data_IF_322786254381
#
_entry.id   IF_322786254381
#
_cell.length_a   1.000
_cell.length_b   1.000
_cell.length_c   1.000
_cell.angle_alpha   90.00
_cell.angle_beta   90.00
_cell.angle_gamma   90.00
#
_symmetry.space_group_name_H-M   'P 1'
#
loop_
_entity.id
_entity.type
_entity.pdbx_description
1 polymer ?
#
# COMPACT_ATOMS: atom_id res chain seq x y z
N UNK A 1 39.31 -25.09 4.02
CA UNK A 1 37.82 -25.28 3.87
C UNK A 1 37.31 -23.96 4.20
N UNK A 2 37.53 -23.24 2.77
CA UNK A 2 36.89 -21.67 2.60
C UNK A 2 35.44 -22.00 2.36
N UNK A 3 34.95 -20.95 3.68
CA UNK A 3 33.51 -20.71 4.05
C UNK A 3 33.18 -19.82 3.14
N UNK A 4 32.85 -19.89 2.08
CA UNK A 4 31.97 -18.91 0.99
C UNK A 4 30.44 -18.68 1.65
N UNK A 5 30.52 -17.56 2.62
CA UNK A 5 29.63 -16.54 3.15
C UNK A 5 29.05 -16.41 1.81
N UNK A 6 27.83 -16.76 1.79
CA UNK A 6 26.87 -16.71 0.44
C UNK A 6 26.31 -15.61 0.72
N UNK A 7 26.89 -13.93 0.11
CA UNK A 7 26.12 -12.64 0.26
C UNK A 7 24.81 -12.58 -0.29
N UNK A 8 24.05 -12.67 0.87
CA UNK A 8 22.52 -12.95 0.29
C UNK A 8 22.31 -11.43 0.04
N UNK A 9 22.06 -11.63 -1.62
CA UNK A 9 21.90 -10.42 -2.39
C UNK A 9 20.92 -9.83 -1.37
N UNK A 10 20.75 -8.98 -1.05
CA UNK A 10 19.65 -7.93 -0.25
C UNK A 10 18.49 -8.43 -1.47
N UNK A 11 17.76 -8.66 -2.20
CA UNK A 11 16.67 -8.92 -3.19
C UNK A 11 16.59 -7.27 -2.85
N UNK A 12 16.08 -6.91 -4.12
CA UNK A 12 15.37 -5.21 -3.50
C UNK A 12 13.74 -5.29 -3.19
N UNK A 13 14.32 -4.95 -1.39
CA UNK A 13 13.06 -5.14 -0.62
C UNK A 13 12.44 -3.74 -0.46
N UNK A 14 11.67 -3.74 -1.94
CA UNK A 14 10.70 -2.90 -1.71
C UNK A 14 9.60 -3.05 -0.39
N UNK A 15 9.07 -2.43 0.25
CA UNK A 15 8.11 -2.22 1.24
C UNK A 15 7.03 -1.10 0.82
N UNK A 16 5.92 -2.15 0.66
CA UNK A 16 4.12 -0.97 0.48
C UNK A 16 4.72 -0.82 1.82
N UNK A 17 4.11 0.64 2.11
CA UNK A 17 3.89 1.02 3.36
C UNK A 17 2.51 2.08 3.24
N UNK A 18 1.84 1.67 4.23
CA UNK A 18 0.60 2.66 4.59
C UNK A 18 1.03 3.78 5.49
N UNK A 19 0.50 5.10 5.11
CA UNK A 19 1.08 5.97 6.32
C UNK A 19 -0.35 6.93 6.12
N UNK A 20 -1.01 7.28 7.80
CA UNK A 20 -2.16 7.89 7.99
C UNK A 20 -1.88 9.29 8.17
N UNK A 21 -2.28 10.64 7.98
CA UNK A 21 -2.16 11.61 8.46
C UNK A 21 -3.69 11.91 9.06
N UNK A 22 -3.79 11.42 9.67
CA UNK A 22 -5.29 11.56 10.52
C UNK A 22 -6.75 11.59 9.81
N UNK A 23 -6.59 11.94 9.30
CA UNK A 23 -7.85 12.01 8.17
C UNK A 23 -7.70 11.21 6.56
N UNK A 24 -6.39 11.83 6.01
CA UNK A 24 -5.82 11.19 4.93
C UNK A 24 -5.10 9.98 4.69
N UNK A 25 -5.64 9.06 4.04
CA UNK A 25 -4.45 7.16 3.71
C UNK A 25 -3.61 7.57 2.54
N UNK A 26 -2.47 7.44 2.96
CA UNK A 26 -1.55 7.80 1.41
C UNK A 26 -0.94 5.90 1.48
N UNK A 27 -1.30 5.80 0.29
CA UNK A 27 -0.37 4.46 0.14
C UNK A 27 1.12 4.88 -0.73
N UNK A 28 2.26 4.05 -0.26
CA UNK A 28 3.51 4.60 -0.93
C UNK A 28 4.26 3.29 -0.86
N UNK A 29 5.04 3.38 -1.91
CA UNK A 29 5.78 2.34 -2.03
C UNK A 29 7.39 2.61 -1.53
N UNK A 30 8.09 2.06 -0.44
CA UNK A 30 9.49 2.41 -0.43
C UNK A 30 10.52 1.70 -1.08
N UNK A 31 11.19 2.38 -1.87
CA UNK A 31 12.59 1.50 -2.21
C UNK A 31 13.88 2.47 -1.50
N UNK A 32 14.62 1.00 -1.48
CA UNK A 32 15.87 1.98 -0.30
C UNK A 32 16.62 2.86 -1.40
N UNK A 33 16.22 4.47 -0.76
CA UNK A 33 16.58 6.08 -0.81
C UNK A 33 16.00 6.66 -2.34
N UNK A 34 14.14 5.64 -2.49
CA UNK A 34 13.31 6.09 -2.94
C UNK A 34 12.30 5.65 -2.61
N UNK A 35 11.12 7.44 -2.73
CA UNK A 35 9.53 6.74 -1.89
C UNK A 35 8.96 7.34 -3.37
N UNK A 36 8.50 6.22 -3.60
CA UNK A 36 6.74 6.37 -4.46
C UNK A 36 5.11 6.64 -4.11
N UNK A 37 4.67 7.30 -4.78
CA UNK A 37 3.11 7.62 -4.25
C UNK A 37 2.50 6.51 -5.15
N UNK A 38 1.56 5.67 -4.38
CA UNK A 38 1.05 4.48 -5.15
C UNK A 38 0.03 5.41 -5.81
N UNK A 39 -1.04 6.20 -5.54
CA UNK A 39 -2.12 7.25 -5.62
C UNK A 39 -1.99 8.52 -5.49
N UNK A 40 -2.56 9.19 -6.90
CA UNK A 40 -2.60 10.30 -7.16
C UNK A 40 -2.69 10.84 -6.15
N UNK A 41 -4.14 10.70 -5.80
CA UNK A 41 -4.99 11.80 -4.28
C UNK A 41 -4.91 10.86 -3.10
N UNK A 42 -5.33 11.09 -1.96
CA UNK A 42 -5.15 10.76 -0.75
C UNK A 42 -5.95 9.48 -0.28
N UNK A 43 -6.60 8.55 0.45
CA UNK A 43 -8.16 8.48 0.47
C UNK A 43 -8.67 9.29 1.42
N UNK A 44 -9.32 10.07 1.84
CA UNK A 44 -9.67 10.35 2.85
C UNK A 44 -10.78 10.42 3.27
N UNK A 45 -10.75 10.04 4.73
CA UNK A 45 -11.81 9.43 5.62
C UNK A 45 -12.07 10.71 6.48
N UNK A 46 -13.59 10.81 6.35
CA UNK A 46 -14.12 11.24 7.06
C UNK A 46 -14.77 11.09 8.30
N UNK A 47 -14.96 11.61 9.34
CA UNK A 47 -14.86 10.70 10.18
C UNK A 47 -15.71 12.18 11.12
N UNK A 48 -17.16 12.18 11.26
CA UNK A 48 -17.87 13.00 12.13
C UNK A 48 -18.33 12.20 13.62
N UNK A 49 -19.06 13.32 14.50
CA UNK A 49 -19.59 12.70 15.87
C UNK A 49 -21.24 11.82 15.09
N UNK A 50 -21.90 12.66 13.92
CA UNK A 50 -22.88 11.82 13.48
C UNK A 50 -22.94 10.58 12.71
N UNK A 51 -21.98 9.92 12.63
CA UNK A 51 -21.25 8.38 12.12
C UNK A 51 -21.20 7.71 13.20
N UNK A 52 -21.59 8.06 14.30
CA UNK A 52 -21.35 7.47 15.70
C UNK A 52 -23.38 6.83 16.09
N UNK A 53 -24.06 7.51 15.06
CA UNK A 53 -25.68 7.25 15.23
C UNK A 53 -25.36 5.82 14.48
N UNK A 54 -25.97 4.59 14.54
CA UNK A 54 -26.44 3.23 13.71
C UNK A 54 -27.00 3.85 12.50
N UNK A 55 -27.82 5.19 12.39
CA UNK A 55 -28.75 4.81 11.27
C UNK A 55 -28.29 6.19 10.27
N UNK A 56 -27.65 6.83 10.72
CA UNK A 56 -26.91 7.99 10.33
C UNK A 56 -26.34 7.56 8.83
N UNK A 57 -26.89 8.74 7.96
CA UNK A 57 -26.23 8.52 6.38
C UNK A 57 -24.67 8.61 6.64
N UNK A 58 -24.08 9.60 7.23
CA UNK A 58 -22.18 9.72 7.58
C UNK A 58 -22.08 7.98 8.20
N UNK A 59 -22.60 7.53 8.98
CA UNK A 59 -21.82 6.25 9.02
C UNK A 59 -21.94 5.43 7.82
N UNK A 60 -22.54 5.39 6.86
CA UNK A 60 -22.70 4.35 5.59
C UNK A 60 -21.76 5.27 4.82
N UNK A 61 -21.71 6.48 4.47
CA UNK A 61 -20.47 7.14 4.06
C UNK A 61 -18.99 7.24 4.64
N UNK A 62 -19.00 6.37 6.15
CA UNK A 62 -18.12 6.42 6.38
C UNK A 62 -17.57 4.58 6.38
N UNK A 63 -18.62 3.97 6.47
CA UNK A 63 -18.36 2.73 5.98
C UNK A 63 -18.06 2.10 4.56
N UNK A 64 -18.55 2.91 3.91
CA UNK A 64 -17.99 2.71 2.33
C UNK A 64 -16.90 3.16 1.98
N UNK A 65 -16.34 4.44 2.27
CA UNK A 65 -14.82 4.53 2.79
C UNK A 65 -13.98 3.75 3.05
N UNK A 66 -14.32 3.20 4.89
CA UNK A 66 -13.65 2.41 5.32
C UNK A 66 -12.81 0.88 4.08
N UNK A 67 -14.27 0.53 3.59
CA UNK A 67 -14.08 -0.40 2.65
C UNK A 67 -13.44 -0.38 1.42
N UNK A 68 -13.51 0.69 1.18
CA UNK A 68 -12.26 1.27 -0.13
C UNK A 68 -11.09 1.12 0.37
N UNK A 69 -10.52 1.44 1.23
CA UNK A 69 -9.35 1.56 2.00
C UNK A 69 -9.07 -0.01 2.00
N UNK A 70 -10.04 -0.69 2.81
CA UNK A 70 -9.28 -2.32 3.43
C UNK A 70 -9.67 -3.10 1.68
N UNK A 71 -10.11 -2.65 0.82
CA UNK A 71 -10.03 -3.50 -0.60
C UNK A 71 -8.52 -3.11 -1.58
N UNK A 72 -7.74 -1.62 -1.14
CA UNK A 72 -6.89 -1.57 -1.81
C UNK A 72 -5.87 -1.84 -0.79
N UNK A 73 -5.91 -2.18 0.71
CA UNK A 73 -4.62 -2.90 1.55
C UNK A 73 -4.90 -4.51 1.00
N UNK A 74 -5.94 -5.13 1.13
CA UNK A 74 -5.93 -6.60 0.20
C UNK A 74 -5.61 -6.95 -0.86
N UNK A 75 -5.91 -5.83 -1.68
CA UNK A 75 -4.94 -5.94 -3.11
C UNK A 75 -3.53 -6.03 -3.09
N UNK A 76 -2.86 -5.16 -2.27
CA UNK A 76 -1.69 -4.84 -2.47
C UNK A 76 -1.08 -6.20 -1.58
N UNK A 77 -1.72 -6.60 -0.53
CA UNK A 77 -1.73 -7.97 0.26
C UNK A 77 -1.39 -9.32 -0.32
N UNK A 78 -2.41 -9.61 -1.60
CA UNK A 78 -2.40 -10.22 -2.98
C UNK A 78 -1.39 -9.93 -3.40
N UNK A 79 -1.09 -8.72 -4.31
CA UNK A 79 0.06 -8.85 -5.00
C UNK A 79 1.19 -9.38 -4.19
N UNK A 80 1.72 -9.44 -2.82
CA UNK A 80 2.51 -9.54 -2.30
C UNK A 80 2.88 -10.92 -1.74
N UNK A 81 1.64 -11.66 -1.52
CA UNK A 81 1.68 -13.05 -1.36
C UNK A 81 1.93 -13.61 -2.76
N UNK A 82 1.11 -13.26 -3.81
CA UNK A 82 1.36 -13.41 -5.13
C UNK A 82 2.54 -13.19 -5.84
N UNK A 83 3.94 -12.38 -4.97
CA UNK A 83 5.01 -12.11 -5.66
C UNK A 83 6.39 -12.87 -5.55
N UNK A 84 5.80 -13.39 -4.35
CA UNK A 84 7.31 -14.63 -4.19
C UNK A 84 7.50 -15.92 -5.29
N UNK A 85 5.94 -15.88 -6.03
CA UNK A 85 6.63 -16.76 -6.97
C UNK A 85 7.07 -16.37 -8.58
N UNK A 86 7.35 -15.01 -8.52
CA UNK A 86 7.54 -14.60 -9.25
C UNK A 86 8.52 -13.27 -9.68
N UNK A 87 10.03 -13.26 -10.06
CA UNK A 87 10.78 -11.85 -9.95
C UNK A 87 9.81 -11.54 -11.25
N UNK A 88 9.82 -11.66 -12.25
CA UNK A 88 9.33 -10.57 -13.11
C UNK A 88 7.91 -9.88 -12.98
N UNK A 89 7.14 -9.93 -11.96
CA UNK A 89 5.89 -9.34 -11.72
C UNK A 89 6.72 -8.03 -11.07
N UNK A 90 8.09 -8.40 -10.10
CA UNK A 90 8.37 -7.28 -9.00
C UNK A 90 8.70 -5.63 -9.94
N UNK A 91 9.17 -6.57 -10.85
CA UNK A 91 10.14 -5.16 -12.27
C UNK A 91 8.81 -4.63 -12.37
N UNK A 92 8.01 -5.30 -13.24
CA UNK A 92 6.45 -4.45 -13.91
C UNK A 92 5.76 -3.47 -12.60
N UNK A 93 5.86 -4.29 -11.60
CA UNK A 93 5.09 -3.55 -10.81
C UNK A 93 6.32 -2.03 -10.44
N UNK A 94 7.67 -2.04 -10.25
CA UNK A 94 8.19 -0.88 -9.89
C UNK A 94 8.20 0.19 -11.11
N UNK A 95 8.23 -0.55 -12.53
CA UNK A 95 8.00 0.39 -13.54
C UNK A 95 6.92 1.09 -13.66
N UNK A 96 5.87 0.50 -13.10
CA UNK A 96 4.36 0.97 -13.12
C UNK A 96 4.20 2.30 -12.28
N UNK A 97 5.33 1.93 -11.15
CA UNK A 97 5.03 3.18 -10.38
C UNK A 97 5.93 4.50 -10.60
N UNK A 98 7.23 4.29 -11.53
CA UNK A 98 8.01 5.14 -11.97
C UNK A 98 7.14 6.07 -13.39
N UNK A 99 6.39 5.13 -13.81
CA UNK A 99 5.91 5.80 -14.98
C UNK A 99 4.30 6.60 -14.41
N UNK A 100 4.19 6.36 -13.48
CA UNK A 100 2.93 7.51 -12.50
C UNK A 100 3.75 8.97 -12.28
N UNK A 101 4.98 9.32 -12.23
CA UNK A 101 5.55 10.45 -12.35
C UNK A 101 5.37 11.87 -12.93
#
# INVERSE_FOLDING_TARGET
MKRIKRKRKRGDEYFDCLVSTGRDWHFLLYLPGEIYRGSKLPFTIEFTDDALEKESKDRQVLCESVEKVLGVVVELLKGRACLNDEPNRKKVRIEGYRSKK
#
